data_IF_865685228950
#
_entry.id   IF_865685228950
#
_cell.length_a   1.000
_cell.length_b   1.000
_cell.length_c   1.000
_cell.angle_alpha   90.00
_cell.angle_beta   90.00
_cell.angle_gamma   90.00
#
_symmetry.space_group_name_H-M   'P 1'
#
loop_
_entity.id
_entity.type
_entity.pdbx_description
1 polymer ?
#
# COMPACT_ATOMS: atom_id res chain seq x y z
N UNK A 1 -4.01 68.84 -5.06
CA UNK A 1 -5.47 68.63 -4.87
C UNK A 1 -4.78 66.55 -5.23
N UNK A 2 -3.80 66.10 -4.45
CA UNK A 2 -4.74 65.45 -3.42
C UNK A 2 -5.90 64.20 -4.32
N UNK A 3 -6.08 62.85 -4.43
CA UNK A 3 -6.81 62.16 -4.05
C UNK A 3 -6.56 60.98 -4.22
N UNK A 4 -5.43 59.84 -3.52
CA UNK A 4 -5.82 58.95 -2.05
C UNK A 4 -6.42 57.57 -3.35
N UNK A 5 -5.80 56.67 -3.77
CA UNK A 5 -6.47 54.94 -3.99
C UNK A 5 -5.43 54.22 -3.26
N UNK A 6 -5.24 53.98 -1.70
CA UNK A 6 -4.70 53.45 -0.82
C UNK A 6 -5.86 52.89 -0.34
N UNK A 7 -6.33 51.53 -1.33
CA UNK A 7 -7.89 51.09 -0.84
C UNK A 7 -7.78 49.63 -1.26
N UNK A 8 -6.73 48.88 -1.71
CA UNK A 8 -6.81 47.64 -2.47
C UNK A 8 -5.90 46.58 -2.15
N UNK A 9 -5.22 46.76 -1.24
CA UNK A 9 -3.87 46.01 -0.76
C UNK A 9 -4.29 45.41 0.63
N UNK A 10 -4.93 45.83 1.46
CA UNK A 10 -5.44 45.12 2.90
C UNK A 10 -6.47 44.29 2.82
N UNK A 11 -7.26 44.17 1.73
CA UNK A 11 -8.35 43.33 1.63
C UNK A 11 -7.61 41.49 1.50
N UNK A 12 -6.54 41.18 0.49
CA UNK A 12 -6.35 40.16 0.09
C UNK A 12 -5.46 39.38 1.36
N UNK A 13 -4.99 40.20 2.54
CA UNK A 13 -3.79 39.73 3.31
C UNK A 13 -4.90 39.25 4.42
N UNK A 14 -6.28 38.79 4.66
CA UNK A 14 -6.61 38.36 5.76
C UNK A 14 -7.57 37.61 5.54
N UNK A 15 -7.48 36.19 4.47
CA UNK A 15 -8.19 35.17 3.70
C UNK A 15 -7.21 33.95 3.92
N UNK A 16 -6.07 34.36 3.98
CA UNK A 16 -4.91 33.42 4.30
C UNK A 16 -4.66 32.66 6.08
N UNK A 17 -5.52 33.39 7.18
CA UNK A 17 -4.94 33.01 8.99
C UNK A 17 -6.49 32.24 9.20
N UNK A 18 -6.62 30.74 8.33
CA UNK A 18 -7.34 30.04 9.10
C UNK A 18 -6.81 30.18 10.71
N UNK A 19 -7.92 30.30 11.52
CA UNK A 19 -7.57 30.74 13.09
C UNK A 19 -7.08 29.45 13.57
N UNK A 20 -5.90 29.47 14.83
CA UNK A 20 -5.58 28.97 14.96
C UNK A 20 -6.60 28.12 15.89
N UNK A 21 -6.37 26.71 16.03
CA UNK A 21 -7.23 25.69 16.10
C UNK A 21 -7.60 25.89 17.76
N UNK A 22 -9.08 26.37 17.95
CA UNK A 22 -9.51 27.38 18.89
C UNK A 22 -9.19 26.26 20.49
N UNK A 23 -8.19 26.45 20.96
CA UNK A 23 -7.87 26.37 22.39
C UNK A 23 -9.27 26.23 23.71
N UNK A 24 -9.75 25.38 23.45
CA UNK A 24 -10.83 25.47 24.71
C UNK A 24 -9.97 25.31 26.30
N UNK A 25 -10.08 26.42 26.49
CA UNK A 25 -10.07 26.55 28.04
C UNK A 25 -11.40 26.39 28.89
N UNK A 26 -10.87 24.82 29.57
CA UNK A 26 -12.23 25.02 30.41
C UNK A 26 -11.58 26.13 31.58
N UNK A 27 -12.48 26.13 32.81
CA UNK A 27 -12.01 27.11 34.18
C UNK A 27 -11.29 27.26 34.73
N UNK A 28 -10.44 26.37 34.64
CA UNK A 28 -8.87 25.93 35.56
C UNK A 28 -7.81 26.36 34.92
N UNK A 29 -7.21 26.72 33.76
CA UNK A 29 -6.47 27.71 33.39
C UNK A 29 -5.43 26.71 32.92
N UNK A 30 -5.90 25.09 32.97
CA UNK A 30 -5.15 24.10 31.66
C UNK A 30 -5.46 24.23 30.87
N UNK A 31 -4.32 24.39 29.91
CA UNK A 31 -3.90 24.13 28.43
C UNK A 31 -4.37 22.38 28.29
N UNK A 32 -5.36 21.75 28.32
CA UNK A 32 -5.54 20.62 27.47
C UNK A 32 -4.76 20.55 26.11
N UNK A 33 -4.16 20.49 25.70
CA UNK A 33 -3.73 19.93 24.12
C UNK A 33 -4.80 18.36 23.77
N UNK A 34 -6.18 18.61 22.77
CA UNK A 34 -6.57 17.69 23.13
C UNK A 34 -5.77 16.42 22.22
N UNK A 35 -5.38 15.74 23.35
CA UNK A 35 -4.51 14.57 22.87
C UNK A 35 -5.34 13.46 22.06
N UNK A 36 -4.85 13.26 20.80
CA UNK A 36 -5.85 12.76 19.51
C UNK A 36 -5.65 11.41 20.23
N UNK A 37 -7.05 10.90 21.17
CA UNK A 37 -7.07 9.47 21.67
C UNK A 37 -7.51 8.97 19.98
N UNK A 38 -6.54 8.48 19.69
CA UNK A 38 -6.71 7.33 18.27
C UNK A 38 -6.92 6.13 19.02
N UNK A 39 -8.48 5.73 18.82
CA UNK A 39 -8.62 4.45 19.45
C UNK A 39 -7.75 3.33 19.27
N UNK A 40 -7.30 2.37 19.79
CA UNK A 40 -6.45 1.49 20.04
C UNK A 40 -6.72 0.53 18.43
N UNK A 41 -6.11 0.47 17.95
CA UNK A 41 -6.09 -0.30 16.28
C UNK A 41 -6.91 -1.77 17.00
N UNK A 42 -7.64 -2.85 16.56
CA UNK A 42 -7.78 -3.40 16.79
C UNK A 42 -7.92 -4.27 15.56
N UNK A 43 -7.26 -5.71 15.82
CA UNK A 43 -6.80 -6.83 14.41
C UNK A 43 -8.44 -7.65 14.71
N UNK A 44 -9.02 -7.87 14.05
CA UNK A 44 -9.88 -8.78 13.94
C UNK A 44 -9.60 -10.14 13.43
N UNK A 45 -9.96 -11.27 13.93
CA UNK A 45 -10.16 -12.25 13.27
C UNK A 45 -11.12 -12.51 12.69
N UNK A 46 -10.91 -13.54 11.19
CA UNK A 46 -12.05 -13.27 9.84
C UNK A 46 -11.85 -14.94 9.91
N UNK A 47 -12.85 -15.71 9.51
CA UNK A 47 -13.16 -16.92 9.30
C UNK A 47 -12.03 -17.47 7.83
N UNK A 48 -11.84 -18.62 8.04
CA UNK A 48 -11.36 -19.44 6.90
C UNK A 48 -11.75 -18.59 5.56
N UNK A 49 -13.21 -18.79 5.20
CA UNK A 49 -13.94 -18.46 4.50
C UNK A 49 -13.41 -16.89 3.34
N UNK A 50 -12.66 -16.04 4.63
CA UNK A 50 -12.71 -14.64 3.79
C UNK A 50 -11.39 -15.00 3.19
N UNK A 51 -10.39 -15.53 2.96
CA UNK A 51 -9.63 -15.59 1.71
C UNK A 51 -10.37 -15.87 0.52
N UNK A 52 -11.22 -16.57 0.32
CA UNK A 52 -11.73 -16.72 -1.09
C UNK A 52 -12.91 -15.39 -1.25
N UNK A 53 -13.64 -14.63 -0.15
CA UNK A 53 -14.30 -13.46 -0.57
C UNK A 53 -13.20 -12.52 -0.81
N UNK A 54 -11.87 -12.27 -0.04
CA UNK A 54 -10.77 -11.42 -1.02
C UNK A 54 -10.95 -11.17 -1.92
N UNK A 55 -10.51 -12.48 -2.95
CA UNK A 55 -10.53 -12.50 -4.40
C UNK A 55 -11.69 -12.45 -4.87
N UNK A 56 -12.80 -12.61 -4.15
CA UNK A 56 -13.94 -11.86 -5.26
C UNK A 56 -14.52 -10.53 -5.04
N UNK A 57 -14.03 -9.98 -3.84
CA UNK A 57 -14.12 -8.18 -3.56
C UNK A 57 -13.60 -7.56 -4.24
N UNK A 58 -12.31 -8.14 -4.37
CA UNK A 58 -11.07 -7.77 -4.86
C UNK A 58 -11.37 -7.46 -6.58
N UNK A 59 -11.66 -8.75 -6.69
CA UNK A 59 -12.29 -8.31 -8.36
C UNK A 59 -13.50 -7.76 -8.71
N UNK A 60 -14.61 -7.66 -7.82
CA UNK A 60 -15.36 -6.98 -8.02
C UNK A 60 -15.29 -5.49 -7.58
N UNK A 61 -13.92 -4.86 -6.74
CA UNK A 61 -13.95 -3.69 -6.77
C UNK A 61 -13.04 -3.12 -7.74
N UNK A 62 -12.11 -3.82 -8.69
CA UNK A 62 -11.73 -3.36 -9.99
C UNK A 62 -12.37 -3.32 -10.62
N UNK A 63 -13.57 -4.44 -11.11
CA UNK A 63 -14.69 -4.10 -12.18
C UNK A 63 -15.53 -2.85 -11.98
N UNK A 64 -15.95 -2.87 -10.70
CA UNK A 64 -16.70 -1.30 -10.79
C UNK A 64 -15.62 0.30 -11.46
N UNK A 65 -14.63 0.05 -11.50
CA UNK A 65 -13.81 1.04 -12.66
C UNK A 65 -12.25 0.30 -12.64
N UNK A 66 -12.47 -0.34 -14.10
CA UNK A 66 -11.65 -1.36 -14.07
C UNK A 66 -10.22 -0.27 -15.07
N UNK A 67 -10.37 0.32 -15.79
CA UNK A 67 -9.86 1.58 -16.39
C UNK A 67 -8.75 2.86 -15.21
N UNK A 68 -9.89 3.25 -14.30
CA UNK A 68 -9.04 3.66 -13.33
C UNK A 68 -8.04 2.83 -12.71
N UNK A 69 -8.12 1.86 -12.06
CA UNK A 69 -7.68 1.26 -11.11
C UNK A 69 -6.66 0.42 -11.85
N UNK A 70 -6.61 -0.02 -13.27
CA UNK A 70 -5.41 -0.20 -14.21
C UNK A 70 -4.13 0.68 -14.48
N UNK A 71 -4.98 1.92 -14.64
CA UNK A 71 -4.07 3.63 -14.84
C UNK A 71 -3.52 3.34 -13.68
N UNK A 72 -4.02 3.31 -12.24
CA UNK A 72 -3.07 3.78 -11.03
C UNK A 72 -2.07 2.49 -11.01
N UNK A 73 -2.04 1.55 -11.08
CA UNK A 73 -1.30 0.46 -10.97
C UNK A 73 -0.43 0.35 -12.08
N UNK A 74 -0.18 0.04 -13.76
CA UNK A 74 0.31 0.29 -14.57
C UNK A 74 1.63 2.06 -14.20
N UNK A 75 0.57 3.13 -13.54
CA UNK A 75 1.55 4.50 -13.46
C UNK A 75 2.48 3.94 -11.87
N UNK A 76 2.07 3.04 -11.38
CA UNK A 76 2.92 2.37 -9.71
C UNK A 76 3.79 1.71 -10.73
N UNK A 77 3.68 0.62 -11.07
CA UNK A 77 4.39 -0.23 -11.88
C UNK A 77 5.66 0.53 -12.67
N UNK A 78 5.35 1.48 -13.39
CA UNK A 78 6.33 2.49 -14.55
C UNK A 78 7.14 3.36 -13.68
N UNK A 79 6.52 3.91 -12.27
CA UNK A 79 6.98 4.75 -11.64
C UNK A 79 8.02 3.80 -10.96
N UNK A 80 8.30 2.67 -10.28
CA UNK A 80 9.11 1.86 -9.66
C UNK A 80 10.15 1.68 -11.01
N UNK A 81 9.82 1.44 -12.12
CA UNK A 81 10.78 0.96 -13.21
C UNK A 81 11.42 2.29 -13.66
N UNK A 82 11.15 3.14 -13.69
CA UNK A 82 11.56 4.31 -13.88
C UNK A 82 12.59 4.70 -12.49
N UNK A 83 12.03 4.48 -11.81
CA UNK A 83 12.88 4.72 -10.21
C UNK A 83 14.12 4.05 -10.34
N UNK A 84 14.06 2.73 -11.02
CA UNK A 84 15.15 1.95 -11.10
C UNK A 84 16.23 1.64 -12.56
N UNK A 85 15.84 2.69 -13.36
CA UNK A 85 16.78 2.54 -13.93
C UNK A 85 17.97 3.40 -13.92
N UNK A 86 18.34 4.72 -13.10
CA UNK A 86 20.04 4.94 -12.58
C UNK A 86 20.47 4.18 -12.07
N UNK A 87 21.76 3.85 -12.57
CA UNK A 87 22.94 2.85 -12.19
C UNK A 87 23.33 3.08 -10.82
N UNK A 88 23.05 1.87 -10.40
CA UNK A 88 23.55 2.33 -8.42
C UNK A 88 22.61 2.77 -7.84
N UNK A 89 21.79 3.85 -7.92
CA UNK A 89 20.80 4.40 -7.64
C UNK A 89 19.38 3.78 -7.55
N UNK A 90 19.33 3.42 -8.86
CA UNK A 90 17.89 2.82 -9.01
C UNK A 90 17.56 1.65 -8.22
N UNK A 91 18.45 0.48 -8.05
CA UNK A 91 18.06 -0.65 -6.85
C UNK A 91 17.85 -0.25 -5.54
N UNK A 92 18.48 0.98 -4.73
CA UNK A 92 18.03 1.63 -3.91
C UNK A 92 16.45 2.75 -3.98
N UNK A 93 16.13 3.33 -4.99
CA UNK A 93 14.74 3.64 -5.24
C UNK A 93 13.90 3.64 -5.66
N UNK A 94 13.55 2.20 -6.49
CA UNK A 94 12.44 1.47 -6.41
C UNK A 94 12.07 0.75 -5.12
N UNK A 95 12.44 -0.10 -4.55
CA UNK A 95 11.84 -0.81 -3.34
C UNK A 95 11.99 1.01 -2.50
N UNK A 96 12.67 1.75 -2.07
CA UNK A 96 12.57 2.65 -1.16
C UNK A 96 10.94 3.66 -1.71
N UNK A 97 10.75 3.75 -2.85
CA UNK A 97 9.35 4.90 -3.46
C UNK A 97 8.08 3.38 -3.32
N UNK A 98 8.18 2.66 -3.52
CA UNK A 98 7.52 1.27 -3.68
C UNK A 98 6.52 1.18 -2.10
N UNK A 99 6.12 1.63 -1.21
CA UNK A 99 5.23 1.71 -0.30
C UNK A 99 5.01 2.70 -0.17
N UNK A 100 4.97 3.85 -0.81
CA UNK A 100 4.18 5.12 -1.13
C UNK A 100 3.75 5.31 -2.61
N UNK A 101 3.84 4.36 -3.53
CA UNK A 101 3.24 4.16 -4.98
C UNK A 101 2.45 3.22 -4.35
N UNK A 102 2.71 2.44 -3.74
CA UNK A 102 1.66 0.70 -3.38
C UNK A 102 0.33 1.71 -2.63
N UNK A 103 0.56 2.68 -1.58
CA UNK A 103 -0.16 3.23 -0.67
C UNK A 103 -1.32 4.56 -1.49
N UNK A 104 -0.82 4.72 -2.66
CA UNK A 104 -1.17 5.26 -3.62
C UNK A 104 -2.79 4.78 -4.30
N UNK A 105 -2.01 3.81 -4.46
CA UNK A 105 -3.04 2.28 -5.24
C UNK A 105 -4.33 2.24 -4.45
N UNK A 106 -3.70 1.69 -2.89
CA UNK A 106 -4.75 1.70 -2.08
C UNK A 106 -5.89 2.39 -1.62
N UNK A 107 -5.19 3.79 -1.88
CA UNK A 107 -5.77 4.85 -2.15
C UNK A 107 -6.65 5.13 -2.92
N UNK A 108 -6.49 4.74 -4.03
CA UNK A 108 -7.62 4.26 -4.99
C UNK A 108 -8.65 3.57 -4.95
N UNK A 109 -8.22 2.32 -4.54
CA UNK A 109 -9.27 0.61 -4.03
C UNK A 109 -10.28 1.68 -3.22
N UNK A 110 -9.67 2.28 -2.02
CA UNK A 110 -10.75 3.22 -1.03
C UNK A 110 -11.36 4.12 -1.31
N UNK A 111 -11.04 5.02 -2.72
CA UNK A 111 -12.05 5.93 -3.28
C UNK A 111 -12.62 5.47 -4.08
N UNK A 112 -12.49 3.77 -4.66
CA UNK A 112 -13.74 3.47 -5.27
C UNK A 112 -15.06 2.74 -3.67
N UNK A 113 -14.43 2.03 -3.36
CA UNK A 113 -15.01 1.38 -1.95
C UNK A 113 -15.98 2.58 -1.29
N UNK A 114 -15.54 3.60 -1.14
CA UNK A 114 -16.18 5.15 -0.68
C UNK A 114 -17.29 5.75 -1.95
N UNK A 115 -17.06 5.14 -3.06
CA UNK A 115 -17.83 6.27 -4.40
C UNK A 115 -17.23 7.67 -4.16
N UNK A 116 -16.00 8.27 -3.77
CA UNK A 116 -15.06 9.33 -3.43
C UNK A 116 -14.80 9.48 -4.98
N UNK A 117 -14.35 10.76 -5.39
CA UNK A 117 -14.01 11.28 -6.61
C UNK A 117 -12.58 10.76 -6.39
N UNK A 118 -12.55 10.15 -8.13
CA UNK A 118 -11.59 9.65 -8.69
C UNK A 118 -10.57 10.89 -8.65
N UNK A 119 -9.45 10.45 -8.63
CA UNK A 119 -8.08 11.49 -9.21
C UNK A 119 -6.76 10.48 -9.30
N UNK A 120 -6.07 11.25 -10.71
CA UNK A 120 -4.65 10.35 -10.83
C UNK A 120 -4.03 10.72 -9.47
N UNK A 121 -4.10 11.93 -8.95
CA UNK A 121 -3.40 12.16 -8.16
C UNK A 121 -3.46 11.54 -6.74
N UNK A 122 -3.96 10.29 -6.69
CA UNK A 122 -4.01 9.80 -5.45
C UNK A 122 -3.10 8.34 -5.53
N UNK A 123 -2.16 8.99 -6.82
CA UNK A 123 -1.02 7.68 -6.75
C UNK A 123 -0.03 8.71 -5.95
N UNK A 124 0.36 9.86 -5.59
CA UNK A 124 1.24 10.43 -5.36
C UNK A 124 0.38 11.23 -3.39
N UNK A 125 -0.37 10.63 -3.23
CA UNK A 125 -1.31 10.62 -1.87
C UNK A 125 -0.55 10.19 -0.68
N UNK A 126 0.15 9.03 -0.70
CA UNK A 126 0.78 8.85 0.41
C UNK A 126 1.78 9.24 0.67
N UNK A 127 2.63 10.15 -0.30
CA UNK A 127 4.19 11.02 0.21
C UNK A 127 3.17 11.96 1.00
N UNK A 128 2.59 12.67 0.24
CA UNK A 128 2.01 14.01 0.83
C UNK A 128 1.79 14.26 2.36
N UNK A 129 1.45 13.07 2.94
CA UNK A 129 1.59 13.17 4.51
C UNK A 129 2.52 12.43 5.23
N UNK A 130 2.78 11.23 4.87
CA UNK A 130 3.98 10.16 5.78
C UNK A 130 5.20 9.78 4.54
N UNK A 131 5.57 11.01 4.04
CA UNK A 131 6.83 10.82 3.25
C UNK A 131 8.09 9.44 3.82
N UNK A 132 8.58 10.63 5.21
CA UNK A 132 9.32 9.89 6.00
C UNK A 132 9.40 8.39 6.66
N UNK A 133 7.83 8.51 6.63
CA UNK A 133 7.79 6.86 7.60
C UNK A 133 7.45 6.05 6.30
N UNK A 134 6.92 6.11 4.94
CA UNK A 134 7.21 5.45 3.72
C UNK A 134 8.53 5.31 3.14
N UNK A 135 8.91 6.14 2.74
CA UNK A 135 10.46 6.45 2.48
C UNK A 135 11.33 5.70 3.35
N UNK A 136 11.29 5.58 5.08
CA UNK A 136 11.81 4.63 6.28
C UNK A 136 11.20 3.47 5.58
N UNK A 137 9.99 2.81 5.63
CA UNK A 137 9.76 1.77 5.35
C UNK A 137 10.01 0.65 3.89
N UNK A 138 10.19 1.95 3.03
CA UNK A 138 10.78 1.00 1.98
C UNK A 138 12.20 0.84 1.68
N UNK A 139 12.89 2.09 2.88
CA UNK A 139 14.43 1.20 2.88
C UNK A 139 14.67 0.35 3.95
N UNK A 140 13.67 0.30 4.60
CA UNK A 140 14.00 -1.07 5.85
C UNK A 140 13.71 -2.58 4.76
N UNK A 141 13.12 -2.47 3.58
CA UNK A 141 12.39 -3.16 2.91
C UNK A 141 13.93 -3.65 1.82
N UNK A 142 14.33 -2.89 1.60
CA UNK A 142 15.33 -2.42 0.90
C UNK A 142 16.65 -3.15 1.31
N UNK A 143 16.75 -2.98 2.52
CA UNK A 143 18.04 -3.51 3.42
C UNK A 143 17.75 -5.04 3.75
N UNK A 144 16.06 -5.36 3.81
CA UNK A 144 15.95 -6.68 4.22
C UNK A 144 16.47 -7.75 2.72
N UNK A 145 15.77 -7.25 1.78
CA UNK A 145 15.69 -7.83 0.32
C UNK A 145 17.10 -7.81 -0.25
N UNK A 146 18.04 -7.18 0.54
CA UNK A 146 19.25 -7.22 -0.20
C UNK A 146 20.29 -8.30 0.74
N UNK A 147 19.76 -8.52 2.41
CA UNK A 147 20.14 -9.66 2.73
C UNK A 147 19.40 -10.82 2.81
N UNK A 148 18.75 -11.05 2.28
CA UNK A 148 18.27 -12.60 1.48
C UNK A 148 19.02 -12.86 0.43
N UNK A 149 19.37 -11.70 -0.55
CA UNK A 149 19.78 -12.01 -1.93
C UNK A 149 21.15 -12.45 -1.40
N UNK A 150 21.79 -11.66 -0.35
CA UNK A 150 23.25 -11.57 0.17
C UNK A 150 23.47 -13.09 0.48
N UNK A 151 22.54 -13.39 1.19
CA UNK A 151 22.58 -14.60 2.26
C UNK A 151 22.45 -16.32 0.95
N UNK A 152 22.02 -15.74 -0.05
CA UNK A 152 22.00 -16.97 -1.23
C UNK A 152 23.85 -17.19 -1.48
N UNK A 153 24.55 -16.66 -1.50
CA UNK A 153 25.65 -16.28 -1.87
C UNK A 153 26.62 -17.68 -0.63
N UNK A 154 26.06 -17.87 0.18
CA UNK A 154 26.52 -19.04 0.84
C UNK A 154 26.29 -20.21 0.29
N UNK A 155 25.18 -20.76 -0.36
CA UNK A 155 24.98 -21.64 -1.27
C UNK A 155 24.96 -21.70 -2.03
N UNK A 156 25.12 -20.95 -3.10
CA UNK A 156 25.59 -21.08 -4.38
C UNK A 156 26.80 -20.29 -4.92
N UNK A 157 27.55 -19.44 -4.30
CA UNK A 157 28.57 -19.16 -4.38
C UNK A 157 28.24 -17.64 -5.45
N UNK A 158 27.27 -17.37 -4.87
CA UNK A 158 26.76 -16.15 -5.75
C UNK A 158 26.27 -15.76 -7.26
N UNK A 159 25.91 -17.24 -7.77
CA UNK A 159 25.38 -17.51 -8.98
C UNK A 159 23.84 -16.34 -9.06
N UNK A 160 23.01 -16.95 -8.08
CA UNK A 160 21.70 -15.79 -8.01
C UNK A 160 22.18 -14.27 -7.67
N UNK A 161 22.92 -13.89 -7.15
CA UNK A 161 23.83 -12.28 -7.25
C UNK A 161 23.98 -12.14 -8.74
N UNK A 162 25.02 -12.79 -9.14
CA UNK A 162 25.42 -12.18 -10.75
C UNK A 162 23.97 -12.16 -11.81
N UNK A 163 23.06 -12.98 -11.79
CA UNK A 163 22.24 -13.61 -11.98
C UNK A 163 21.10 -12.29 -12.32
N UNK A 164 20.66 -11.85 -10.94
CA UNK A 164 19.80 -10.79 -10.56
C UNK A 164 20.39 -9.64 -10.86
N UNK A 165 21.74 -9.28 -10.33
CA UNK A 165 22.25 -7.82 -10.37
C UNK A 165 23.31 -7.70 -11.38
N UNK A 166 23.88 -8.59 -11.49
CA UNK A 166 25.03 -8.38 -12.42
C UNK A 166 24.39 -8.65 -14.07
N UNK A 167 23.33 -9.15 -13.92
CA UNK A 167 22.35 -9.36 -15.28
C UNK A 167 22.95 -10.90 -16.11
N UNK A 168 24.08 -11.64 -15.22
CA UNK A 168 24.73 -12.57 -15.80
C UNK A 168 23.74 -13.47 -16.23
N UNK A 169 22.95 -14.04 -17.51
CA UNK A 169 22.52 -15.18 -17.60
C UNK A 169 22.82 -16.42 -17.65
N UNK A 170 22.89 -17.19 -16.24
CA UNK A 170 23.12 -18.41 -16.11
C UNK A 170 22.99 -19.65 -17.43
N UNK A 171 24.24 -20.39 -17.51
CA UNK A 171 23.76 -21.64 -18.71
C UNK A 171 22.42 -22.22 -18.46
N UNK A 172 21.89 -22.89 -18.99
CA UNK A 172 21.05 -24.05 -19.14
C UNK A 172 21.24 -25.07 -18.41
N UNK A 173 22.36 -25.38 -18.10
CA UNK A 173 22.95 -26.71 -17.41
C UNK A 173 22.74 -25.83 -15.51
N UNK A 174 23.44 -24.50 -15.68
CA UNK A 174 23.49 -23.97 -14.12
C UNK A 174 22.26 -23.88 -13.59
N UNK A 175 20.79 -23.59 -14.47
CA UNK A 175 19.49 -23.61 -13.75
C UNK A 175 19.01 -25.04 -13.43
N UNK A 176 19.88 -25.93 -13.57
CA UNK A 176 19.51 -27.54 -13.01
C UNK A 176 20.12 -27.71 -12.48
N UNK A 177 21.33 -27.13 -11.41
CA UNK A 177 22.08 -27.38 -10.51
C UNK A 177 21.89 -26.95 -9.20
N UNK A 178 21.87 -28.10 -8.41
CA UNK A 178 21.76 -28.11 -6.83
C UNK A 178 21.63 -27.00 -6.00
N UNK A 179 22.76 -26.36 -6.33
CA UNK A 179 23.20 -25.30 -5.39
C UNK A 179 21.90 -24.04 -6.10
N UNK A 180 21.78 -23.62 -6.99
CA UNK A 180 20.82 -22.30 -7.90
C UNK A 180 19.25 -22.78 -7.44
N UNK A 181 18.74 -24.38 -7.14
CA UNK A 181 17.70 -24.69 -7.17
C UNK A 181 17.58 -24.52 -5.21
N UNK A 182 18.40 -24.80 -4.12
CA UNK A 182 18.17 -24.58 -3.26
C UNK A 182 18.55 -22.67 -2.72
N UNK A 183 19.52 -22.03 -3.59
CA UNK A 183 19.14 -20.83 -2.58
C UNK A 183 17.78 -20.18 -3.86
N UNK A 184 17.38 -20.08 -4.67
CA UNK A 184 15.98 -20.04 -5.41
C UNK A 184 15.03 -20.71 -4.21
N UNK A 185 15.43 -21.44 -3.44
CA UNK A 185 14.27 -21.99 -2.75
C UNK A 185 14.21 -21.37 -0.86
N UNK A 186 15.10 -20.92 -0.47
CA UNK A 186 15.98 -20.60 0.23
C UNK A 186 15.33 -19.03 0.03
N UNK A 187 15.60 -18.05 -1.27
CA UNK A 187 15.13 -16.55 -1.51
C UNK A 187 13.29 -16.30 -1.26
N UNK A 188 12.85 -17.56 -2.17
CA UNK A 188 11.24 -17.59 -2.05
C UNK A 188 10.94 -17.72 -0.54
N UNK A 189 11.56 -19.01 -0.06
CA UNK A 189 11.05 -18.61 1.67
C UNK A 189 11.19 -17.44 2.28
N UNK A 190 12.15 -16.92 2.53
CA UNK A 190 12.68 -15.42 3.41
C UNK A 190 11.79 -14.51 2.43
N UNK A 191 11.71 -14.44 1.42
CA UNK A 191 10.81 -13.63 0.73
C UNK A 191 9.32 -13.66 1.49
N UNK A 192 8.60 -14.71 1.18
CA UNK A 192 7.55 -14.97 1.75
C UNK A 192 7.76 -14.17 3.51
N UNK A 193 8.24 -15.11 4.03
CA UNK A 193 8.32 -15.14 5.78
C UNK A 193 8.45 -13.52 5.44
N UNK A 194 9.32 -12.84 4.88
CA UNK A 194 9.27 -11.29 5.59
C UNK A 194 7.70 -10.54 3.89
N UNK A 195 7.46 -11.12 3.17
CA UNK A 195 6.21 -10.44 2.87
C UNK A 195 5.14 -10.79 3.47
N UNK A 196 5.16 -11.41 4.39
CA UNK A 196 4.34 -11.95 5.88
C UNK A 196 4.07 -10.45 7.04
N UNK A 197 5.02 -9.94 7.19
CA UNK A 197 5.45 -8.88 7.95
C UNK A 197 5.34 -7.89 7.32
N UNK A 198 5.83 -7.08 6.09
CA UNK A 198 5.85 -6.26 5.77
C UNK A 198 4.28 -5.60 4.67
N UNK A 199 3.62 -6.97 4.54
CA UNK A 199 2.38 -7.12 3.80
C UNK A 199 1.57 -5.78 3.78
N UNK A 200 1.12 -5.25 5.12
CA UNK A 200 -0.12 -4.24 5.42
C UNK A 200 0.64 -3.08 5.87
N UNK A 201 1.85 -2.89 5.86
CA UNK A 201 2.91 -1.60 6.49
C UNK A 201 2.35 -0.51 5.73
N UNK A 202 2.74 -0.40 4.40
CA UNK A 202 1.99 1.52 3.62
C UNK A 202 0.26 1.40 4.28
N UNK A 203 -0.28 0.58 4.03
CA UNK A 203 -1.79 1.13 4.45
C UNK A 203 -1.75 1.37 5.96
N UNK A 204 -1.13 0.85 6.88
CA UNK A 204 -0.91 1.04 8.60
C UNK A 204 -0.07 2.59 8.49
N UNK A 205 0.98 2.68 7.79
CA UNK A 205 1.60 3.78 8.15
C UNK A 205 0.26 4.96 7.45
N UNK A 206 0.05 4.84 6.74
CA UNK A 206 -1.10 5.69 5.93
C UNK A 206 -2.19 6.14 6.32
N UNK A 207 -2.83 4.84 6.91
CA UNK A 207 -3.93 5.30 7.61
C UNK A 207 -4.02 5.43 8.85
N UNK A 208 -3.77 4.75 9.71
CA UNK A 208 -3.60 4.61 10.97
C UNK A 208 -2.14 5.41 11.76
N UNK A 209 -1.73 6.17 10.96
CA UNK A 209 0.02 6.69 11.22
C UNK A 209 0.62 6.38 12.09
N UNK A 210 0.64 4.77 11.93
CA UNK A 210 2.04 4.18 12.79
C UNK A 210 3.18 4.68 12.54
N UNK A 211 4.36 4.40 13.62
CA UNK A 211 5.77 4.53 13.17
C UNK A 211 6.17 3.45 12.15
N UNK A 212 7.02 3.05 11.96
CA UNK A 212 7.79 1.97 10.97
C UNK A 212 7.46 0.54 11.52
N UNK A 213 8.21 0.99 12.74
CA UNK A 213 8.42 -0.42 13.92
C UNK A 213 6.91 -1.16 14.01
N UNK A 214 6.05 -0.43 14.62
CA UNK A 214 4.85 -0.70 15.05
C UNK A 214 3.69 -0.75 13.94
N UNK A 215 3.89 -0.47 12.95
CA UNK A 215 3.22 -0.76 11.51
C UNK A 215 4.00 -2.21 11.25
N UNK A 216 4.67 -2.95 11.20
CA UNK A 216 5.52 -4.49 11.17
C UNK A 216 4.96 -5.14 11.69
N UNK A 217 5.00 -4.57 13.23
CA UNK A 217 4.18 -5.58 14.48
C UNK A 217 3.05 -5.86 14.47
N UNK A 218 2.40 -4.53 13.81
CA UNK A 218 0.95 -4.97 14.21
C UNK A 218 0.61 -5.89 12.20
N UNK A 219 1.07 -5.35 11.04
CA UNK A 219 1.01 -6.25 9.97
C UNK A 219 1.57 -7.73 10.62
N UNK A 220 2.64 -8.27 11.02
CA UNK A 220 3.08 -9.94 11.23
C UNK A 220 1.73 -10.45 11.83
N UNK A 221 1.29 -9.58 13.35
CA UNK A 221 0.13 -9.81 14.22
C UNK A 221 -1.38 -9.84 13.20
N UNK A 222 -1.17 -9.21 12.65
CA UNK A 222 -2.96 -9.54 11.91
C UNK A 222 -2.25 -10.25 11.00
N UNK A 223 -1.42 -11.00 10.35
CA UNK A 223 -1.41 -12.33 9.52
C UNK A 223 -1.11 -13.54 9.85
N UNK A 224 -0.62 -13.50 11.63
CA UNK A 224 -0.61 -15.02 12.28
C UNK A 224 -1.79 -15.01 12.62
N UNK A 225 -2.87 -13.61 13.19
CA UNK A 225 -4.33 -14.36 13.83
C UNK A 225 -4.55 -14.83 12.95
N UNK A 226 -4.70 -14.74 11.78
CA UNK A 226 -5.54 -14.94 10.29
C UNK A 226 -5.13 -15.18 9.70
N UNK A 227 -4.18 -16.63 10.04
CA UNK A 227 -3.20 -17.60 8.71
C UNK A 227 -3.83 -18.70 8.23
N UNK A 228 -5.38 -18.99 8.54
CA UNK A 228 -5.97 -19.52 8.17
C UNK A 228 -6.34 -19.33 6.94
N UNK A 229 -7.33 -17.54 6.89
CA UNK A 229 -7.47 -16.90 5.56
C UNK A 229 -6.70 -17.09 4.67
N UNK A 230 -5.62 -16.23 5.19
CA UNK A 230 -4.55 -16.04 4.32
C UNK A 230 -4.19 -17.83 3.60
N UNK A 231 -3.85 -18.41 3.94
CA UNK A 231 -3.84 -20.17 2.97
C UNK A 231 -4.64 -20.01 2.23
N UNK A 232 -5.96 -19.96 2.69
CA UNK A 232 -7.21 -20.48 1.71
C UNK A 232 -7.12 -19.12 0.37
N UNK A 233 -6.86 -18.19 1.15
CA UNK A 233 -6.27 -16.87 -0.37
C UNK A 233 -5.36 -17.66 -1.18
N UNK A 234 -4.14 -17.85 -0.41
CA UNK A 234 -2.89 -18.31 -1.51
C UNK A 234 -3.24 -20.07 -2.24
N UNK A 235 -4.24 -20.56 -1.59
CA UNK A 235 -4.26 -21.81 -2.31
C UNK A 235 -5.41 -21.33 -3.29
N UNK A 236 -6.10 -20.64 -3.57
CA UNK A 236 -7.11 -20.42 -4.04
C UNK A 236 -6.58 -19.56 -5.29
N UNK A 237 -5.99 -18.19 -4.71
CA UNK A 237 -4.97 -17.43 -5.71
C UNK A 237 -3.91 -18.16 -6.59
N UNK A 238 -3.28 -19.16 -5.61
CA UNK A 238 -2.00 -20.04 -6.55
C UNK A 238 -2.78 -21.14 -7.77
N UNK A 239 -3.96 -21.56 -6.84
CA UNK A 239 -4.33 -22.61 -8.12
C UNK A 239 -5.08 -21.42 -9.28
N UNK A 240 -6.00 -20.59 -9.21
CA UNK A 240 -6.19 -19.80 -10.44
C UNK A 240 -4.82 -19.16 -11.24
N UNK A 241 -3.65 -18.48 -11.04
CA UNK A 241 -2.92 -18.32 -11.56
C UNK A 241 -1.95 -19.17 -12.10
N UNK A 242 -1.50 -20.39 -11.33
CA UNK A 242 -0.88 -21.65 -12.02
C UNK A 242 -1.47 -22.10 -13.37
N UNK A 243 -3.07 -22.19 -13.25
CA UNK A 243 -4.55 -23.05 -14.28
C UNK A 243 -4.41 -21.80 -15.67
N UNK A 244 -4.80 -20.58 -15.20
CA UNK A 244 -4.60 -19.66 -16.38
C UNK A 244 -3.72 -19.36 -16.79
N UNK A 245 -2.72 -19.11 -15.87
CA UNK A 245 -1.08 -18.97 -17.17
C UNK A 245 -0.89 -20.33 -18.08
N UNK A 246 -0.49 -21.16 -17.15
CA UNK A 246 -0.24 -22.56 -18.05
C UNK A 246 -1.37 -22.63 -19.48
N UNK A 247 -2.73 -22.25 -19.30
CA UNK A 247 -3.70 -22.37 -20.49
C UNK A 247 -3.65 -21.23 -21.38
N UNK A 248 -2.95 -20.06 -21.17
CA UNK A 248 -2.54 -18.68 -21.57
C UNK A 248 -0.83 -19.37 -22.45
N UNK A 249 -0.20 -19.60 -21.56
CA UNK A 249 0.93 -20.40 -22.48
C UNK A 249 0.94 -21.56 -23.34
N UNK A 250 0.29 -22.21 -22.87
CA UNK A 250 0.45 -23.37 -23.91
C UNK A 250 -0.80 -23.01 -25.12
N UNK A 251 -1.65 -22.06 -25.09
CA UNK A 251 -2.63 -21.78 -25.99
C UNK A 251 -2.15 -20.42 -27.37
N UNK A 252 -1.21 -19.90 -26.47
CA UNK A 252 0.30 -18.79 -27.15
C UNK A 252 1.09 -19.38 -27.71
N UNK A 253 1.65 -20.53 -27.21
CA UNK A 253 2.61 -21.05 -27.92
C UNK A 253 2.37 -22.17 -29.00
N UNK A 254 0.72 -22.86 -28.62
CA UNK A 254 0.70 -23.48 -29.81
C UNK A 254 0.51 -22.85 -31.56
N UNK A 255 0.64 -21.35 -31.04
CA UNK A 255 0.77 -20.70 -32.40
C UNK A 255 1.69 -19.74 -33.17
N UNK A 256 2.00 -19.79 -31.70
CA UNK A 256 3.60 -19.05 -32.17
C UNK A 256 4.99 -19.45 -31.28
N UNK A 257 6.31 -19.79 -31.46
CA UNK A 257 6.71 -19.99 -30.40
C UNK A 257 7.44 -18.85 -29.46
N UNK A 258 7.32 -18.51 -28.42
CA UNK A 258 7.79 -17.71 -27.38
C UNK A 258 6.64 -16.51 -26.97
N UNK A 259 5.78 -16.96 -28.10
CA UNK A 259 4.25 -16.04 -28.02
C UNK A 259 3.47 -16.05 -26.53
N UNK A 260 3.57 -17.55 -26.46
CA UNK A 260 3.51 -17.74 -24.66
C UNK A 260 3.88 -16.96 -23.33
N UNK A 261 4.95 -16.72 -23.45
CA UNK A 261 5.77 -16.03 -22.05
C UNK A 261 5.21 -14.26 -22.04
N UNK A 262 4.88 -13.98 -23.12
CA UNK A 262 4.95 -12.40 -23.51
C UNK A 262 3.16 -12.26 -23.59
N UNK A 263 2.16 -13.18 -23.37
CA UNK A 263 0.95 -13.23 -23.24
C UNK A 263 0.30 -13.41 -21.85
N UNK A 264 1.49 -14.39 -21.35
CA UNK A 264 1.94 -14.54 -19.76
C UNK A 264 1.88 -13.27 -18.88
N UNK A 265 2.84 -12.72 -19.41
CA UNK A 265 3.24 -11.77 -18.71
C UNK A 265 2.50 -10.70 -18.99
N UNK A 266 1.41 -10.13 -19.86
CA UNK A 266 0.66 -8.98 -20.21
C UNK A 266 -0.36 -9.54 -19.28
N UNK A 267 -1.07 -10.66 -19.72
CA UNK A 267 -2.31 -11.39 -18.53
C UNK A 267 -2.03 -11.19 -16.93
N UNK A 268 -0.87 -11.36 -16.75
CA UNK A 268 -0.25 -11.17 -15.03
C UNK A 268 -0.40 -9.57 -14.35
N UNK A 269 -0.22 -8.95 -15.81
CA UNK A 269 -0.46 -7.37 -15.57
C UNK A 269 -1.46 -7.04 -15.42
N UNK A 270 -2.57 -7.46 -16.27
CA UNK A 270 -4.02 -7.21 -16.63
C UNK A 270 -4.69 -7.91 -15.35
N UNK A 271 -4.55 -8.50 -14.01
CA UNK A 271 -4.97 -8.75 -13.14
C UNK A 271 -4.59 -8.27 -12.24
N UNK A 272 -2.94 -7.79 -12.51
CA UNK A 272 -2.46 -7.56 -11.34
C UNK A 272 -3.27 -6.64 -10.29
N UNK A 273 -4.09 -5.09 -10.99
CA UNK A 273 -5.00 -4.27 -10.14
C UNK A 273 -6.06 -5.08 -9.36
N UNK A 274 -6.83 -6.34 -9.85
CA UNK A 274 -7.42 -7.31 -9.09
C UNK A 274 -6.99 -7.72 -7.74
N UNK A 275 -5.26 -8.35 -8.15
CA UNK A 275 -4.95 -8.38 -6.89
C UNK A 275 -4.28 -7.34 -5.81
N UNK A 276 -4.14 -6.68 -6.33
CA UNK A 276 -3.54 -5.12 -5.06
C UNK A 276 -5.32 -5.16 -4.34
N UNK A 277 -6.17 -5.20 -5.44
CA UNK A 277 -7.64 -4.50 -4.77
C UNK A 277 -8.10 -5.69 -3.69
N UNK A 278 -7.99 -7.44 -3.58
CA UNK A 278 -7.89 -8.06 -2.81
C UNK A 278 -6.76 -7.71 -1.32
N UNK A 279 -5.86 -7.40 -1.95
CA UNK A 279 -5.45 -7.04 -0.34
C UNK A 279 -5.80 -6.14 0.30
N UNK A 280 -6.13 -4.58 -0.64
CA UNK A 280 -7.03 -3.76 0.11
C UNK A 280 -8.02 -4.06 1.11
N UNK A 281 -9.20 -5.63 0.62
CA UNK A 281 -9.87 -6.04 0.96
C UNK A 281 -9.93 -6.56 1.97
N UNK A 282 -8.34 -7.20 2.16
CA UNK A 282 -8.07 -8.04 3.32
C UNK A 282 -7.77 -6.87 4.73
N UNK A 283 -6.51 -5.89 4.16
CA UNK A 283 -6.55 -5.11 5.50
C UNK A 283 -7.53 -4.06 5.95
N UNK A 284 -8.95 -3.98 4.86
CA UNK A 284 -10.54 -3.56 5.28
C UNK A 284 -10.93 -4.21 6.22
N UNK A 285 -10.55 -5.92 6.00
CA UNK A 285 -11.47 -6.60 7.12
C UNK A 285 -10.69 -6.85 8.30
N UNK A 286 -9.31 -6.87 8.60
CA UNK A 286 -8.48 -7.19 9.66
C UNK A 286 -8.35 -6.03 10.38
N UNK A 287 -7.99 -4.85 9.79
CA UNK A 287 -7.84 -3.39 10.65
C UNK A 287 -9.20 -2.39 10.79
N UNK A 288 -10.21 -2.92 9.83
CA UNK A 288 -11.02 -1.75 9.99
C UNK A 288 -10.50 -0.41 9.24
N UNK A 289 -11.28 0.50 9.01
CA UNK A 289 -10.87 2.04 8.78
C UNK A 289 -10.78 2.54 10.09
N UNK A 290 -10.06 3.67 10.09
CA UNK A 290 -10.62 4.78 11.19
C UNK A 290 -11.59 5.66 10.95
N UNK A 291 -12.67 5.66 12.00
CA UNK A 291 -13.68 6.47 12.06
C UNK A 291 -13.35 7.48 12.24
N UNK A 292 -13.98 8.38 10.66
CA UNK A 292 -13.82 9.55 11.54
C UNK A 292 -14.60 10.52 12.36
N UNK A 293 -14.00 10.41 14.02
CA UNK A 293 -15.69 11.40 14.87
C UNK A 293 -15.81 12.00 14.22
N UNK A 294 -17.32 11.70 13.46
CA UNK A 294 -18.19 12.63 13.54
C UNK A 294 -18.00 13.71 14.61
N UNK A 295 -17.85 14.96 14.49
CA UNK A 295 -18.30 16.11 15.20
C UNK A 295 -19.52 15.85 15.44
N UNK A 296 -19.85 15.21 17.02
CA UNK A 296 -21.23 15.19 17.31
C UNK A 296 -21.37 16.77 17.76
N UNK A 297 -22.14 17.50 16.74
CA UNK A 297 -22.64 18.57 17.20
C UNK A 297 -23.38 18.87 18.35
N UNK A 298 -22.67 19.15 19.56
CA UNK A 298 -23.62 18.92 20.96
C UNK A 298 -24.75 20.16 20.21
N UNK A 299 -26.21 19.29 20.23
CA UNK A 299 -27.69 20.10 20.30
C UNK A 299 -27.18 20.73 22.00
N UNK A 300 -27.28 22.06 21.04
CA UNK A 300 -27.33 22.71 22.20
C UNK A 300 -28.72 22.65 23.22
N UNK A 301 -28.91 22.23 24.19
CA UNK A 301 -30.11 22.41 25.07
C UNK A 301 -31.24 23.44 24.64
N UNK A 302 -32.08 23.40 24.08
CA UNK A 302 -32.89 24.48 23.79
C UNK A 302 -33.03 25.06 24.90
N UNK A 303 -32.72 24.57 26.03
CA UNK A 303 -32.71 25.37 27.22
C UNK A 303 -31.55 26.80 27.63
N UNK A 304 -30.57 25.89 26.98
CA UNK A 304 -29.54 26.96 27.10
C UNK A 304 -29.47 28.34 26.63
N UNK A 305 -30.44 28.35 25.12
CA UNK A 305 -30.87 29.16 24.31
C UNK A 305 -31.33 29.84 25.36
N UNK A 306 -32.55 29.78 25.58
CA UNK A 306 -33.37 30.30 26.25
C UNK A 306 -32.30 31.32 27.48
N UNK A 307 -31.71 31.00 28.13
CA UNK A 307 -31.18 31.67 29.19
C UNK A 307 -30.05 32.73 29.12
N UNK A 308 -29.80 32.30 27.59
CA UNK A 308 -29.11 33.80 26.73
C UNK A 308 -29.58 34.42 26.64
N UNK A 309 -30.79 34.13 25.89
CA UNK A 309 -31.71 35.69 25.41
C UNK A 309 -32.49 36.19 26.70
N UNK A 310 -32.67 35.69 27.89
CA UNK A 310 -33.52 36.51 29.16
C UNK A 310 -32.30 37.39 29.60
N UNK A 311 -31.07 37.51 29.67
CA UNK A 311 -30.31 38.07 30.57
C UNK A 311 -29.83 39.73 29.99
#
# INVERSE_FOLDING_TARGET
>A
MINDNDGSISEIESASALPPDSLYQDGDGQRHHPQHESRPLRIRRVSMRHGWYWLIEGFMLWAHSPAFLSFLTLCCILGIIVAAIPPYIGELLGPVLYPGLMLGVFNGCRAIDRKRKLSPGLLISGFRRHAYDLLLAGFCNFIVMTLVLLSTRLIDGGMMWRALIDAEIPDAAAFSSPPLLYSLIVTVILSVLWGVVYLFVPQLIGWWRLSVPKALAFSLKGCLLNWLPFLTYAFCFGFFIIVLSALVINFFELTARGLGVVACAVFLLITSPALIASFYVAARDIFGFPRRRKHRKRRLNPEDERKKQGA
#
